data_IF_400240080281
#
_entry.id   IF_400240080281
#
_cell.length_a   1.000
_cell.length_b   1.000
_cell.length_c   1.000
_cell.angle_alpha   90.00
_cell.angle_beta   90.00
_cell.angle_gamma   90.00
#
_symmetry.space_group_name_H-M   'P 1'
#
loop_
_entity.id
_entity.type
_entity.pdbx_description
1 polymer ?
#
# COMPACT_ATOMS: atom_id res chain seq x y z
N UNK A 1 35.46 47.63 -13.23
CA UNK A 1 34.44 46.87 -11.73
C UNK A 1 33.39 46.24 -13.16
N UNK A 2 32.88 45.38 -13.54
CA UNK A 2 32.15 44.95 -13.92
C UNK A 2 30.81 44.59 -13.17
N UNK A 3 29.42 45.70 -13.83
CA UNK A 3 28.34 45.28 -12.56
C UNK A 3 27.71 43.85 -12.52
N UNK A 4 27.71 43.12 -11.81
CA UNK A 4 26.94 42.08 -11.78
C UNK A 4 25.70 41.60 -12.55
N UNK A 5 24.82 42.63 -13.02
CA UNK A 5 23.81 43.22 -13.46
C UNK A 5 24.04 42.98 -15.35
N UNK A 6 25.60 43.16 -15.84
CA UNK A 6 25.67 43.00 -16.48
C UNK A 6 26.49 41.84 -17.09
N UNK A 7 26.45 40.98 -16.31
CA UNK A 7 27.26 39.39 -16.47
C UNK A 7 25.91 38.31 -16.68
N UNK A 8 24.97 39.15 -15.46
CA UNK A 8 23.78 38.36 -16.07
C UNK A 8 23.27 38.63 -16.76
N UNK A 9 23.18 40.17 -17.19
CA UNK A 9 22.19 40.29 -18.71
C UNK A 9 22.98 38.93 -19.89
N UNK A 10 23.98 39.09 -19.90
CA UNK A 10 25.02 38.26 -21.10
C UNK A 10 24.96 37.25 -20.91
N UNK A 11 24.72 36.33 -19.80
CA UNK A 11 24.04 34.86 -19.68
C UNK A 11 22.69 34.60 -19.87
N UNK A 12 21.83 35.53 -19.64
CA UNK A 12 20.76 35.68 -20.25
C UNK A 12 20.17 35.67 -22.27
N UNK A 13 21.45 36.00 -22.63
CA UNK A 13 21.27 36.66 -24.30
C UNK A 13 21.42 35.21 -24.80
N UNK A 14 22.97 34.42 -24.12
CA UNK A 14 23.48 33.10 -24.79
C UNK A 14 22.75 32.09 -24.35
N UNK A 15 21.33 32.13 -23.02
CA UNK A 15 20.67 30.90 -23.12
C UNK A 15 19.66 31.18 -24.43
N UNK A 16 19.74 30.38 -25.30
CA UNK A 16 18.84 30.17 -26.52
C UNK A 16 17.44 29.60 -26.04
N UNK A 17 16.39 30.46 -26.71
CA UNK A 17 14.66 30.09 -26.16
C UNK A 17 14.67 28.82 -26.00
N UNK A 18 14.05 28.19 -25.82
CA UNK A 18 13.69 27.03 -25.77
C UNK A 18 12.99 26.44 -26.82
N UNK A 19 13.33 25.78 -27.73
CA UNK A 19 12.55 25.29 -28.75
C UNK A 19 11.82 24.83 -28.92
N UNK A 20 10.79 24.20 -27.62
CA UNK A 20 9.71 24.08 -27.25
C UNK A 20 8.58 24.39 -25.79
N UNK A 21 7.58 24.74 -26.39
CA UNK A 21 6.57 25.78 -25.55
C UNK A 21 6.02 24.68 -24.63
N UNK A 22 5.73 25.30 -23.38
CA UNK A 22 5.17 24.27 -22.62
C UNK A 22 3.27 23.81 -23.27
N UNK A 23 2.74 24.68 -23.84
CA UNK A 23 1.65 24.20 -24.74
C UNK A 23 2.18 22.96 -26.14
N UNK A 24 3.10 22.65 -26.22
CA UNK A 24 3.60 21.65 -27.16
C UNK A 24 4.02 20.27 -25.99
N UNK A 25 4.04 20.25 -24.63
CA UNK A 25 3.77 19.28 -24.10
C UNK A 25 2.34 18.45 -23.47
N UNK A 26 1.62 19.73 -23.49
CA UNK A 26 -0.02 19.67 -23.67
C UNK A 26 -0.86 19.00 -24.69
N UNK A 27 -0.22 19.67 -25.48
CA UNK A 27 -0.70 19.01 -27.17
C UNK A 27 -0.79 17.80 -26.69
N UNK A 28 0.70 17.55 -26.96
CA UNK A 28 0.83 16.09 -27.27
C UNK A 28 0.44 14.97 -26.61
N UNK A 29 -0.35 15.25 -24.98
CA UNK A 29 -0.32 14.27 -24.21
C UNK A 29 -2.44 14.23 -24.19
N UNK A 30 -3.02 15.48 -25.54
CA UNK A 30 -4.14 15.38 -25.55
C UNK A 30 -4.51 14.46 -26.94
N UNK A 31 -2.95 14.58 -27.92
CA UNK A 31 -3.36 13.56 -29.21
C UNK A 31 -3.76 11.72 -28.71
N UNK A 32 -2.48 11.73 -27.54
CA UNK A 32 -2.63 9.96 -27.62
C UNK A 32 -3.95 9.94 -26.86
N UNK A 33 -4.79 10.64 -26.00
CA UNK A 33 -6.19 10.83 -25.85
C UNK A 33 -7.34 10.33 -27.41
N UNK A 34 -7.34 11.19 -27.93
CA UNK A 34 -8.13 11.17 -28.88
C UNK A 34 -8.06 9.64 -30.04
N UNK A 35 -6.74 9.06 -30.54
CA UNK A 35 -6.50 8.63 -30.76
C UNK A 35 -7.01 7.02 -30.31
N UNK A 36 -7.39 7.01 -28.75
CA UNK A 36 -7.95 5.82 -28.32
C UNK A 36 -9.45 5.94 -28.21
N UNK A 37 -9.92 6.73 -28.43
CA UNK A 37 -11.28 7.43 -28.97
C UNK A 37 -12.03 6.74 -30.01
N UNK A 38 -10.66 6.72 -31.34
CA UNK A 38 -11.37 6.07 -32.82
C UNK A 38 -11.19 4.80 -33.27
N UNK A 39 -10.19 4.44 -32.00
CA UNK A 39 -10.23 2.93 -32.33
C UNK A 39 -10.95 1.48 -31.63
N UNK A 40 -12.11 2.41 -30.95
CA UNK A 40 -13.11 1.16 -30.36
C UNK A 40 -14.41 1.27 -31.36
N UNK A 41 -14.67 2.03 -32.37
CA UNK A 41 -15.66 1.92 -33.73
C UNK A 41 -15.44 1.35 -34.95
N UNK A 42 -15.08 -0.44 -35.08
CA UNK A 42 -14.99 -1.20 -36.01
C UNK A 42 -14.74 -2.59 -36.05
N UNK A 43 -16.12 -3.35 -35.30
CA UNK A 43 -16.16 -4.77 -35.78
C UNK A 43 -17.62 -5.04 -35.10
N UNK A 44 -18.53 -4.92 -35.76
CA UNK A 44 -19.83 -5.60 -35.59
C UNK A 44 -20.09 -6.45 -36.98
N UNK A 45 -19.72 -7.78 -37.12
CA UNK A 45 -20.88 -8.01 -37.46
C UNK A 45 -20.70 -9.91 -37.96
N UNK A 46 -21.61 -10.48 -37.16
CA UNK A 46 -22.32 -12.01 -37.28
C UNK A 46 -21.51 -13.06 -38.16
N UNK A 47 -21.70 -14.40 -37.24
CA UNK A 47 -22.06 -15.99 -37.84
C UNK A 47 -22.94 -16.40 -36.85
N UNK A 48 -24.25 -16.79 -37.29
CA UNK A 48 -24.83 -17.56 -36.79
C UNK A 48 -24.85 -18.88 -37.76
N UNK A 49 -24.43 -19.87 -37.30
CA UNK A 49 -25.18 -21.42 -38.25
C UNK A 49 -24.89 -22.54 -37.21
N UNK A 50 -26.69 -23.35 -36.85
CA UNK A 50 -26.61 -24.29 -35.93
C UNK A 50 -26.04 -25.53 -36.31
N UNK A 51 -25.74 -26.84 -35.03
CA UNK A 51 -26.12 -28.19 -35.24
C UNK A 51 -26.37 -28.67 -34.04
N UNK A 52 -27.31 -29.42 -33.91
CA UNK A 52 -27.52 -30.47 -33.03
C UNK A 52 -26.95 -31.74 -33.13
N UNK A 53 -26.24 -32.69 -32.22
CA UNK A 53 -26.04 -33.71 -32.02
C UNK A 53 -25.64 -34.44 -30.86
N UNK A 54 -26.09 -35.77 -30.74
CA UNK A 54 -26.68 -36.28 -29.18
C UNK A 54 -25.73 -37.31 -28.70
N UNK A 55 -25.04 -37.42 -27.37
CA UNK A 55 -24.74 -38.49 -26.71
C UNK A 55 -22.94 -38.77 -26.53
N UNK A 56 -22.45 -39.37 -25.68
CA UNK A 56 -22.90 -39.98 -23.91
C UNK A 56 -21.31 -39.38 -23.08
N UNK A 57 -21.40 -38.80 -22.25
CA UNK A 57 -20.74 -39.40 -21.17
C UNK A 57 -19.52 -39.61 -21.16
N UNK A 58 -18.11 -38.58 -20.31
CA UNK A 58 -17.32 -39.35 -19.82
C UNK A 58 -16.89 -38.46 -18.44
N UNK A 59 -16.65 -39.40 -17.59
CA UNK A 59 -16.51 -39.04 -16.27
C UNK A 59 -15.26 -38.27 -16.03
N UNK A 60 -15.01 -36.91 -15.41
CA UNK A 60 -13.48 -36.04 -14.80
C UNK A 60 -13.53 -35.29 -13.82
N UNK A 61 -13.15 -35.89 -13.24
CA UNK A 61 -12.52 -35.00 -11.73
C UNK A 61 -13.00 -33.80 -10.91
N UNK A 62 -13.67 -34.05 -9.89
CA UNK A 62 -13.46 -32.51 -9.47
C UNK A 62 -12.20 -31.50 -9.36
N UNK A 63 -12.81 -30.69 -9.49
CA UNK A 63 -11.42 -29.86 -9.60
C UNK A 63 -10.43 -29.74 -7.66
N UNK A 64 -9.31 -30.46 -8.01
CA UNK A 64 -8.67 -30.22 -6.87
C UNK A 64 -8.45 -29.04 -6.28
N UNK A 65 -9.11 -28.91 -5.03
CA UNK A 65 -8.55 -27.85 -4.36
C UNK A 65 -7.18 -27.59 -4.45
N UNK A 66 -6.78 -26.35 -5.41
CA UNK A 66 -5.36 -25.59 -5.34
C UNK A 66 -5.07 -25.67 -3.98
N UNK A 67 -4.75 -26.14 -2.75
CA UNK A 67 -4.01 -25.55 -2.05
C UNK A 67 -2.32 -25.64 -2.36
N UNK A 68 -2.07 -24.28 -3.31
CA UNK A 68 -1.16 -23.83 -3.66
C UNK A 68 -0.68 -23.50 -1.86
N UNK A 69 0.06 -24.28 -1.39
CA UNK A 69 1.62 -23.57 -0.28
C UNK A 69 1.75 -22.59 -1.00
N UNK A 70 1.41 -21.28 -1.19
CA UNK A 70 2.62 -20.22 -1.57
C UNK A 70 3.98 -20.65 -0.61
N UNK A 71 5.39 -20.11 -1.80
CA UNK A 71 6.64 -20.64 -1.41
C UNK A 71 7.01 -20.15 -0.37
N UNK A 72 7.60 -20.22 0.79
CA UNK A 72 8.52 -19.75 1.88
C UNK A 72 9.14 -18.58 1.86
N UNK A 73 8.82 -17.80 2.64
CA UNK A 73 9.60 -16.23 2.33
C UNK A 73 9.95 -15.73 1.88
N UNK A 74 9.07 -14.94 0.96
CA UNK A 74 9.35 -13.99 -0.14
C UNK A 74 10.48 -13.09 -0.41
N UNK A 75 10.83 -12.93 0.87
CA UNK A 75 11.91 -11.74 1.72
C UNK A 75 12.60 -12.50 3.00
N UNK A 76 13.69 -12.97 2.94
CA UNK A 76 14.63 -12.76 3.96
C UNK A 76 14.35 -13.28 5.24
N UNK A 77 14.59 -14.20 5.96
CA UNK A 77 14.94 -14.87 7.56
C UNK A 77 14.97 -13.94 8.20
N UNK A 78 14.65 -12.64 8.31
CA UNK A 78 15.11 -11.69 9.25
C UNK A 78 14.79 -11.81 10.87
N UNK A 79 14.42 -13.18 11.21
CA UNK A 79 13.60 -13.66 12.72
C UNK A 79 12.32 -12.39 12.76
N UNK A 80 12.14 -11.24 11.81
CA UNK A 80 10.88 -10.34 12.73
C UNK A 80 9.60 -10.93 13.02
N UNK A 81 9.06 -12.12 11.93
CA UNK A 81 8.00 -12.57 11.49
C UNK A 81 8.04 -13.56 12.83
N UNK A 82 8.71 -13.87 13.11
CA UNK A 82 8.85 -15.42 14.71
C UNK A 82 8.95 -14.54 15.82
N UNK A 83 9.68 -13.18 16.15
CA UNK A 83 9.24 -11.88 17.05
C UNK A 83 7.80 -11.25 17.29
N UNK A 84 7.57 -10.90 16.19
CA UNK A 84 5.73 -10.47 15.66
C UNK A 84 5.04 -11.51 16.48
N UNK A 85 4.82 -12.82 15.57
CA UNK A 85 4.41 -13.64 16.39
C UNK A 85 3.86 -13.93 17.94
N UNK A 86 5.19 -13.38 18.48
CA UNK A 86 4.86 -13.53 20.29
C UNK A 86 4.28 -12.41 21.19
N UNK A 87 4.34 -11.49 19.75
CA UNK A 87 3.08 -10.50 20.20
C UNK A 87 1.84 -10.46 19.93
N UNK A 88 1.28 -11.24 19.24
CA UNK A 88 -0.28 -11.57 18.16
C UNK A 88 -0.96 -12.13 19.01
N UNK A 89 -2.26 -12.30 19.09
CA UNK A 89 -3.35 -12.95 19.54
C UNK A 89 -3.14 -14.47 18.91
N UNK A 90 -3.10 -15.52 19.94
CA UNK A 90 -2.71 -17.01 19.26
C UNK A 90 -3.55 -16.87 17.95
N UNK A 91 -5.08 -16.70 17.53
CA UNK A 91 -5.89 -16.95 16.89
C UNK A 91 -5.36 -15.63 15.35
N UNK A 92 -4.53 -15.38 15.76
CA UNK A 92 -4.03 -14.63 14.32
C UNK A 92 -4.00 -15.09 12.90
N UNK A 93 -3.77 -16.16 13.07
CA UNK A 93 -3.21 -16.59 11.91
C UNK A 93 -1.98 -17.33 11.73
N UNK A 94 -1.43 -18.12 10.62
CA UNK A 94 0.31 -18.21 10.25
C UNK A 94 0.44 -16.85 9.82
N UNK A 95 1.85 -16.64 10.16
CA UNK A 95 2.12 -14.99 9.71
C UNK A 95 4.09 -15.39 8.91
N UNK A 96 4.02 -14.94 7.97
CA UNK A 96 4.66 -14.84 7.26
C UNK A 96 5.67 -13.19 7.14
N UNK A 97 6.93 -13.25 6.82
CA UNK A 97 7.43 -12.01 6.10
C UNK A 97 6.96 -11.69 4.85
N UNK A 98 6.94 -10.50 4.13
CA UNK A 98 6.82 -10.94 2.45
C UNK A 98 7.62 -9.52 2.54
N UNK A 99 7.24 -9.09 0.99
CA UNK A 99 7.17 -7.58 -0.03
C UNK A 99 5.88 -7.67 -0.30
N UNK A 100 5.37 -6.36 0.01
CA UNK A 100 4.52 -5.56 -0.62
C UNK A 100 5.10 -5.25 -2.20
N UNK A 101 6.26 -4.59 -1.74
CA UNK A 101 7.03 -4.33 -3.27
C UNK A 101 6.90 -5.25 -4.73
N UNK A 102 7.62 -6.11 -3.71
CA UNK A 102 7.87 -7.15 -4.92
C UNK A 102 6.17 -8.08 -5.34
N UNK A 103 5.36 -8.23 -4.33
CA UNK A 103 3.97 -8.80 -4.64
C UNK A 103 3.16 -8.01 -5.78
N UNK A 104 3.35 -6.52 -5.34
CA UNK A 104 2.69 -5.26 -6.37
C UNK A 104 3.11 -4.40 -7.08
N UNK A 105 4.45 -3.93 -6.96
CA UNK A 105 4.88 -3.52 -7.88
C UNK A 105 6.05 -4.08 -8.60
N UNK A 106 6.09 -5.45 -9.01
CA UNK A 106 7.09 -6.47 -9.00
C UNK A 106 8.26 -6.12 -9.17
N UNK A 107 8.71 -5.84 -7.85
CA UNK A 107 10.41 -4.77 -7.83
C UNK A 107 11.18 -7.04 -7.50
N UNK A 108 12.50 -6.74 -7.90
CA UNK A 108 13.43 -7.43 -7.40
C UNK A 108 13.49 -7.63 -5.80
N UNK A 109 13.78 -8.95 -5.43
CA UNK A 109 14.33 -8.86 -4.04
C UNK A 109 15.28 -7.92 -3.52
N UNK A 110 16.46 -7.92 -4.25
CA UNK A 110 17.50 -6.51 -4.32
C UNK A 110 16.47 -4.98 -4.27
N UNK A 111 15.60 -4.78 -5.20
CA UNK A 111 15.47 -3.34 -4.82
C UNK A 111 14.27 -3.14 -4.27
N UNK A 112 13.51 -4.10 -3.37
CA UNK A 112 12.58 -4.39 -2.28
C UNK A 112 13.35 -4.53 -1.00
N UNK A 113 14.56 -3.93 -0.46
CA UNK A 113 15.42 -4.04 0.45
C UNK A 113 15.19 -3.14 1.22
N UNK A 114 14.61 -3.52 2.73
CA UNK A 114 14.14 -2.80 3.82
C UNK A 114 14.77 -1.85 4.20
N UNK A 115 14.93 -0.91 4.25
CA UNK A 115 15.38 -0.03 5.27
C UNK A 115 14.74 0.47 6.46
N UNK A 116 15.06 -0.70 7.34
CA UNK A 116 14.14 -0.97 9.03
C UNK A 116 14.57 0.29 9.43
N UNK A 117 14.56 0.96 10.06
CA UNK A 117 14.17 1.98 11.33
C UNK A 117 13.49 1.55 12.72
N UNK A 118 12.61 0.30 12.64
CA UNK A 118 12.22 -0.02 14.24
C UNK A 118 12.67 -1.89 14.31
N UNK A 119 12.62 -2.24 14.99
CA UNK A 119 12.36 -3.57 15.39
C UNK A 119 11.76 -4.95 14.65
N UNK A 120 10.63 -4.20 14.66
CA UNK A 120 10.00 -5.08 14.06
C UNK A 120 9.27 -4.71 12.68
N UNK A 121 9.81 -3.43 12.40
CA UNK A 121 10.02 -2.83 10.27
C UNK A 121 9.72 -3.87 9.28
N UNK A 122 8.35 -3.85 8.79
CA UNK A 122 8.53 -4.76 7.44
C UNK A 122 6.97 -4.86 7.43
N UNK A 123 6.41 -5.83 5.93
CA UNK A 123 5.26 -6.49 5.55
C UNK A 123 5.45 -7.75 6.10
N UNK A 124 3.99 -8.30 6.63
CA UNK A 124 3.28 -9.26 7.10
C UNK A 124 2.05 -10.15 6.49
N UNK A 125 2.07 -10.78 5.67
CA UNK A 125 1.35 -11.95 5.38
C UNK A 125 0.54 -12.66 6.46
N UNK A 126 -0.40 -12.45 6.68
CA UNK A 126 -1.19 -13.18 7.56
C UNK A 126 -2.58 -14.45 6.99
N UNK A 127 -2.04 -15.52 7.24
CA UNK A 127 -3.27 -16.53 6.63
C UNK A 127 -4.44 -17.14 7.81
N UNK A 128 -5.52 -17.19 7.48
CA UNK A 128 -6.74 -17.73 8.20
C UNK A 128 -7.81 -17.92 7.80
N UNK A 129 -8.53 -18.72 8.10
CA UNK A 129 -9.72 -19.44 7.10
C UNK A 129 -9.50 -19.36 5.75
N UNK A 130 -8.57 -19.12 4.67
CA UNK A 130 -8.33 -19.59 3.66
C UNK A 130 -8.19 -18.76 2.92
N UNK A 131 -8.17 -17.23 3.46
CA UNK A 131 -8.05 -15.67 3.33
C UNK A 131 -6.43 -15.21 3.75
N UNK A 132 -6.11 -14.08 2.73
CA UNK A 132 -4.65 -13.64 2.95
C UNK A 132 -4.82 -11.98 3.64
N UNK A 133 -4.55 -11.47 4.69
CA UNK A 133 -4.67 -10.02 5.30
C UNK A 133 -3.26 -9.72 5.55
N UNK A 134 -3.05 -8.75 5.42
CA UNK A 134 -1.33 -8.38 5.36
C UNK A 134 -1.40 -7.21 6.90
N UNK A 135 -0.52 -7.47 7.96
CA UNK A 135 -0.31 -6.63 8.83
C UNK A 135 1.25 -5.72 7.98
N UNK A 136 1.32 -4.09 8.42
CA UNK A 136 2.58 -3.46 7.80
C UNK A 136 2.95 -2.72 8.76
N UNK A 137 4.10 -2.64 9.80
CA UNK A 137 4.79 -1.94 10.63
C UNK A 137 5.80 -1.35 9.96
N UNK A 138 5.78 -0.09 10.41
CA UNK A 138 6.73 1.00 10.15
C UNK A 138 6.97 2.21 10.89
N UNK A 139 8.03 2.31 11.25
CA UNK A 139 8.68 3.36 12.08
C UNK A 139 9.41 4.37 11.30
N UNK A 140 9.03 5.48 11.38
CA UNK A 140 9.95 6.65 11.30
C UNK A 140 10.35 7.47 11.86
N UNK A 141 11.72 7.95 12.03
CA UNK A 141 12.17 8.88 12.64
C UNK A 141 11.56 10.36 12.33
N UNK A 142 11.78 11.28 12.91
CA UNK A 142 11.27 12.32 12.86
C UNK A 142 11.97 13.42 11.83
N UNK A 143 13.28 13.25 11.38
CA UNK A 143 13.67 13.25 9.66
C UNK A 143 12.89 12.72 8.86
N UNK A 144 12.84 11.43 8.61
CA UNK A 144 11.94 10.63 7.54
C UNK A 144 10.56 11.04 7.60
N UNK A 145 10.18 11.27 8.69
CA UNK A 145 8.63 11.92 8.82
C UNK A 145 8.63 13.27 8.33
N UNK A 146 9.49 14.40 8.88
CA UNK A 146 9.36 15.39 8.63
C UNK A 146 9.68 15.68 6.60
N UNK A 147 10.62 14.77 6.24
CA UNK A 147 10.69 15.02 4.32
C UNK A 147 9.28 14.07 3.84
N UNK A 148 8.53 12.94 4.83
CA UNK A 148 7.48 12.72 4.27
C UNK A 148 6.43 13.52 4.05
N UNK A 149 6.39 14.71 5.16
CA UNK A 149 5.37 15.14 5.66
C UNK A 149 5.54 16.55 4.50
N UNK A 150 6.46 16.54 4.22
CA UNK A 150 6.93 17.82 3.25
C UNK A 150 6.63 19.56 3.95
N UNK A 151 6.87 19.36 5.14
CA UNK A 151 6.14 21.25 5.75
C UNK A 151 5.26 20.58 6.52
N UNK A 152 4.90 19.66 6.28
CA UNK A 152 2.95 19.93 7.07
C UNK A 152 3.31 19.55 8.69
N UNK A 153 2.16 19.58 9.45
CA UNK A 153 2.53 19.27 11.32
C UNK A 153 2.58 18.00 11.41
N UNK A 154 3.57 17.14 12.16
CA UNK A 154 3.31 15.92 12.25
C UNK A 154 2.65 15.52 13.05
N UNK A 155 1.56 16.11 14.23
CA UNK A 155 0.79 15.65 14.75
C UNK A 155 -0.88 15.84 14.07
N UNK A 156 -0.79 16.27 12.97
CA UNK A 156 -1.83 16.40 11.97
C UNK A 156 -3.15 15.24 12.34
N UNK A 157 -3.85 15.69 13.20
CA UNK A 157 -5.36 14.52 13.22
C UNK A 157 -6.01 14.16 12.14
N UNK A 158 -5.23 12.48 12.19
CA UNK A 158 -6.45 11.96 11.17
C UNK A 158 -7.97 11.64 11.23
N UNK A 159 -8.25 12.17 12.07
CA UNK A 159 -9.91 11.74 12.68
C UNK A 159 -10.70 13.38 12.06
N UNK A 160 -9.46 14.30 11.50
CA UNK A 160 -10.32 15.15 10.72
C UNK A 160 -9.84 14.97 9.15
N UNK A 161 -11.13 14.52 8.48
CA UNK A 161 -10.85 14.61 6.98
C UNK A 161 -10.19 16.03 6.24
N UNK A 162 -9.02 15.95 5.67
CA UNK A 162 -8.59 16.86 4.71
C UNK A 162 -9.56 17.42 3.21
N UNK A 163 -9.48 18.33 3.02
CA UNK A 163 -10.41 18.38 1.32
C UNK A 163 -9.80 17.88 0.54
N UNK A 164 -10.83 17.47 0.38
CA UNK A 164 -10.86 16.04 -0.90
C UNK A 164 -11.25 14.87 -0.61
N UNK A 165 -10.49 14.17 0.61
CA UNK A 165 -10.41 13.08 1.36
C UNK A 165 -11.40 12.35 1.76
N UNK A 166 -11.82 11.23 2.28
CA UNK A 166 -12.78 10.63 2.43
C UNK A 166 -12.57 10.86 3.46
N UNK A 167 -13.80 10.91 5.08
CA UNK A 167 -13.87 10.92 6.38
C UNK A 167 -13.41 9.25 6.84
N UNK A 168 -12.91 9.23 7.59
CA UNK A 168 -12.31 8.02 8.40
C UNK A 168 -13.21 7.67 8.82
N UNK A 169 -13.79 6.32 9.67
CA UNK A 169 -14.53 6.17 9.96
C UNK A 169 -14.17 4.92 11.31
N UNK A 170 -14.76 5.53 12.53
CA UNK A 170 -14.61 5.27 13.63
C UNK A 170 -13.61 5.30 14.49
N UNK A 171 -12.94 6.64 13.65
CA UNK A 171 -11.73 7.42 13.75
C UNK A 171 -11.62 7.70 15.55
N UNK A 172 -10.65 7.33 16.75
CA UNK A 172 -10.67 7.33 17.75
C UNK A 172 -9.06 7.63 18.01
N UNK A 173 -8.67 9.05 18.90
CA UNK A 173 -7.54 9.66 19.13
C UNK A 173 -7.80 10.00 20.65
N UNK A 174 -6.62 8.64 21.49
CA UNK A 174 -6.56 8.71 22.77
C UNK A 174 -5.15 9.23 22.95
N UNK A 175 -5.09 9.98 24.01
CA UNK A 175 -4.07 10.88 25.10
C UNK A 175 -3.58 9.44 25.73
N UNK A 176 -1.99 9.56 25.65
CA UNK A 176 -1.54 8.23 26.56
C UNK A 176 -0.85 8.88 27.65
N UNK A 177 -0.64 8.29 28.85
CA UNK A 177 -0.78 8.95 30.19
C UNK A 177 1.26 9.49 29.59
N UNK A 178 2.19 9.30 29.04
CA UNK A 178 3.50 10.09 29.10
C UNK A 178 3.01 10.79 27.47
N UNK A 179 1.87 11.49 27.15
CA UNK A 179 1.63 12.41 26.57
C UNK A 179 1.82 12.18 25.03
N UNK A 180 1.99 10.60 24.59
CA UNK A 180 2.27 10.57 23.38
C UNK A 180 0.34 10.25 22.72
N UNK A 181 0.19 10.74 22.01
CA UNK A 181 -0.95 10.36 20.96
C UNK A 181 -0.98 8.85 19.88
N UNK A 182 -2.13 7.95 20.24
CA UNK A 182 -2.59 7.01 19.86
C UNK A 182 -3.64 7.18 18.97
N UNK A 183 -4.07 7.29 17.36
CA UNK A 183 -4.79 7.14 16.90
C UNK A 183 -5.03 5.94 15.89
N UNK A 184 -6.34 5.41 16.18
CA UNK A 184 -6.60 4.34 15.34
C UNK A 184 -7.98 4.76 15.02
N UNK A 185 -7.94 4.05 13.68
CA UNK A 185 -9.58 4.09 12.26
C UNK A 185 -9.69 3.18 11.67
N UNK A 186 -10.83 2.96 10.95
CA UNK A 186 -10.85 2.21 9.96
C UNK A 186 -10.85 3.00 8.54
N UNK A 187 -10.38 2.37 7.62
CA UNK A 187 -10.05 2.28 6.45
C UNK A 187 -11.00 1.61 5.29
N UNK A 188 -11.60 2.19 4.78
CA UNK A 188 -12.72 1.28 3.52
C UNK A 188 -11.59 1.20 2.78
N UNK A 189 -10.49 1.74 2.06
CA UNK A 189 -9.69 1.68 0.80
C UNK A 189 -10.02 2.21 -0.18
N UNK A 190 -11.23 2.23 -0.27
CA UNK A 190 -11.90 2.95 -1.66
C UNK A 190 -11.34 4.03 -2.49
N UNK A 191 -10.23 3.57 -2.48
CA UNK A 191 -9.82 5.33 -3.44
C UNK A 191 -9.68 5.03 -5.19
N UNK A 192 -10.76 4.36 -5.42
CA UNK A 192 -10.95 4.49 -7.01
C UNK A 192 -10.58 2.70 -7.63
N UNK A 193 -10.52 3.18 -8.62
CA UNK A 193 -10.40 2.12 -9.78
C UNK A 193 -9.12 1.29 -10.42
N UNK A 194 -8.49 1.79 -9.29
CA UNK A 194 -6.94 0.93 -9.23
C UNK A 194 -6.71 -0.31 -9.15
N UNK A 195 -5.76 -0.66 -9.48
CA UNK A 195 -5.12 -2.31 -9.19
C UNK A 195 -3.68 -2.05 -8.26
N UNK A 196 -3.88 -2.22 -7.26
CA UNK A 196 -4.29 -3.40 -6.59
C UNK A 196 -5.49 -2.73 -5.86
N UNK A 197 -6.68 -4.02 -6.10
CA UNK A 197 -8.13 -3.31 -5.43
C UNK A 197 -8.18 -3.77 -3.42
N UNK A 198 -7.63 -2.64 -2.64
CA UNK A 198 -7.62 -2.98 -1.55
C UNK A 198 -8.95 -3.43 -0.93
N UNK A 199 -8.63 -4.07 0.56
CA UNK A 199 -9.80 -4.42 1.08
C UNK A 199 -9.90 -3.80 2.34
N UNK A 200 -10.79 -3.48 3.33
CA UNK A 200 -10.77 -2.10 4.50
C UNK A 200 -9.49 -2.97 5.45
N UNK A 201 -9.34 -1.85 6.01
CA UNK A 201 -7.99 -2.15 6.78
C UNK A 201 -8.51 -1.48 8.03
N UNK A 202 -7.70 -2.01 9.66
CA UNK A 202 -7.91 -1.07 10.61
C UNK A 202 -6.26 -0.08 9.97
N UNK A 203 -6.36 0.91 10.63
CA UNK A 203 -5.24 1.69 11.04
C UNK A 203 -4.60 2.63 12.04
N UNK A 204 -3.47 2.38 12.39
CA UNK A 204 -3.02 3.01 13.88
C UNK A 204 -1.42 3.74 13.33
N UNK A 205 -1.70 4.75 14.35
CA UNK A 205 -0.32 5.55 14.45
C UNK A 205 -0.37 5.91 15.82
N UNK A 206 0.85 6.48 16.57
CA UNK A 206 1.45 6.44 17.60
C UNK A 206 2.91 7.58 17.27
N UNK A 207 2.70 8.95 17.89
CA UNK A 207 3.97 9.76 18.27
C UNK A 207 4.95 9.41 18.93
N UNK A 208 5.95 9.06 18.56
CA UNK A 208 7.05 8.89 19.58
C UNK A 208 7.92 9.74 20.39
N UNK A 209 8.08 9.73 20.96
CA UNK A 209 8.99 11.20 22.38
C UNK A 209 10.13 11.68 21.35
N UNK A 210 10.91 10.99 20.08
CA UNK A 210 11.71 11.38 19.16
C UNK A 210 11.11 12.27 18.20
N UNK A 211 10.23 12.69 18.14
CA UNK A 211 9.14 13.02 17.04
C UNK A 211 8.96 12.31 16.41
N UNK A 212 9.71 10.86 15.87
CA UNK A 212 9.05 10.71 15.18
C UNK A 212 7.47 10.09 15.44
N UNK A 213 7.60 8.68 14.12
CA UNK A 213 6.06 7.88 14.51
C UNK A 213 6.56 6.12 14.09
N UNK A 214 5.33 5.91 14.88
CA UNK A 214 5.25 4.18 14.50
C UNK A 214 3.80 4.22 13.84
N UNK A 215 3.54 3.54 13.01
CA UNK A 215 2.51 3.00 11.97
C UNK A 215 2.25 1.77 11.97
N UNK A 216 1.07 1.22 12.07
CA UNK A 216 0.59 -0.03 11.31
C UNK A 216 -0.85 0.28 10.83
N UNK A 217 -0.96 -0.77 10.12
CA UNK A 217 -2.01 -1.76 9.17
C UNK A 217 -2.23 -2.41 9.10
N UNK A 218 -3.47 -2.92 9.41
CA UNK A 218 -3.90 -4.18 9.05
C UNK A 218 -5.18 -4.39 8.34
N UNK A 219 -4.35 -4.75 7.38
CA UNK A 219 -5.36 -5.08 6.04
C UNK A 219 -5.90 -6.31 5.68
N UNK A 220 -7.20 -6.52 5.45
CA UNK A 220 -7.90 -8.08 4.89
C UNK A 220 -7.28 -7.89 3.51
N UNK A 221 -6.26 -8.08 3.25
CA UNK A 221 -6.03 -8.08 1.94
C UNK A 221 -6.16 -7.48 1.03
N UNK A 222 -5.78 -7.71 -0.56
CA UNK A 222 -6.03 -7.03 -1.64
C UNK A 222 -6.57 -8.02 -3.04
N UNK A 223 -7.24 -7.13 -4.34
CA UNK A 223 -7.76 -7.95 -5.35
C UNK A 223 -6.48 -7.66 -6.22
N UNK A 224 -5.83 -8.46 -6.69
CA UNK A 224 -4.68 -8.49 -8.15
C UNK A 224 -4.26 -10.16 -8.37
N UNK A 225 -4.15 -10.03 -9.56
CA UNK A 225 -3.22 -11.26 -10.09
C UNK A 225 -2.02 -11.85 -9.36
N UNK A 226 -1.50 -11.01 -8.66
CA UNK A 226 -0.50 -10.74 -7.64
C UNK A 226 -1.19 -11.49 -6.66
N UNK A 227 -2.21 -11.35 -5.96
CA UNK A 227 -2.51 -11.45 -4.46
C UNK A 227 -1.96 -12.92 -3.96
N UNK A 228 -1.85 -12.94 -2.65
CA UNK A 228 -1.56 -14.48 -2.44
C UNK A 228 -2.43 -15.40 -1.70
N UNK A 229 -3.41 -15.03 -2.35
CA UNK A 229 -4.89 -15.58 -1.84
C UNK A 229 -6.09 -14.32 -1.83
N UNK A 230 -7.24 -15.02 -1.22
CA UNK A 230 -8.67 -14.12 -1.12
C UNK A 230 -8.21 -13.35 0.19
N UNK A 231 -8.90 -12.30 0.16
CA UNK A 231 -8.87 -11.20 0.88
C UNK A 231 -9.57 -12.37 2.67
N UNK A 232 -9.30 -12.08 3.72
CA UNK A 232 -9.89 -12.31 5.10
C UNK A 232 -11.25 -11.38 5.10
N UNK A 233 -12.59 -11.97 5.44
CA UNK A 233 -13.46 -11.22 5.98
C UNK A 233 -13.08 -10.42 7.19
N UNK A 234 -12.62 -10.32 8.02
CA UNK A 234 -12.26 -8.88 8.56
C UNK A 234 -10.64 -8.85 8.75
N UNK A 235 -10.08 -7.85 9.09
CA UNK A 235 -8.95 -7.29 9.67
C UNK A 235 -8.02 -8.98 10.66
N UNK A 236 -6.91 -8.89 10.67
CA UNK A 236 -6.12 -10.22 11.18
C UNK A 236 -6.40 -9.85 12.78
N UNK A 237 -6.14 -8.82 12.88
CA UNK A 237 -6.41 -7.81 14.59
C UNK A 237 -8.07 -7.42 14.79
N UNK A 238 -8.14 -7.51 16.15
CA UNK A 238 -9.52 -6.39 16.58
C UNK A 238 -8.70 -5.23 16.67
N UNK A 239 -9.74 -3.92 16.87
CA UNK A 239 -8.91 -2.90 17.39
C UNK A 239 -8.37 -2.59 18.55
N UNK A 240 -9.33 -3.72 19.49
CA UNK A 240 -8.30 -3.48 21.11
C UNK A 240 -7.28 -3.91 21.25
N UNK A 241 -6.97 -5.54 20.06
CA UNK A 241 -5.31 -6.36 19.41
C UNK A 241 -4.58 -5.21 18.89
N UNK A 242 -4.56 -4.83 18.21
CA UNK A 242 -4.06 -3.83 17.62
C UNK A 242 -3.83 -2.51 18.65
N UNK A 243 -4.66 -1.68 19.44
CA UNK A 243 -4.11 -0.58 20.51
C UNK A 243 -3.18 -1.26 21.26
N UNK A 244 -3.17 -2.85 21.49
CA UNK A 244 -2.34 -4.07 22.19
C UNK A 244 -1.36 -3.68 22.03
N UNK A 245 -1.14 -3.85 20.66
CA UNK A 245 0.28 -4.21 19.60
C UNK A 245 0.79 -2.92 19.74
N UNK A 246 0.27 -1.99 19.42
CA UNK A 246 0.86 -0.29 19.09
C UNK A 246 1.35 0.14 20.57
N UNK A 247 1.57 -0.45 22.18
CA UNK A 247 1.77 -0.07 23.05
C UNK A 247 2.69 -1.15 23.68
N UNK A 248 3.28 -1.93 22.56
CA UNK A 248 4.15 -3.11 23.23
C UNK A 248 5.22 -2.21 22.68
N UNK A 249 6.70 -2.20 23.91
CA UNK A 249 7.87 -1.63 23.61
C UNK A 249 8.70 -2.36 23.00
N UNK A 250 8.19 -3.45 22.72
CA UNK A 250 9.03 -4.55 21.46
C UNK A 250 8.60 -4.10 19.91
N UNK A 251 7.71 -3.44 19.63
CA UNK A 251 7.44 -2.59 18.57
C UNK A 251 8.22 -1.30 18.26
N UNK A 252 8.32 -0.86 19.52
CA UNK A 252 9.67 0.67 19.26
C UNK A 252 10.47 0.67 19.33
N UNK A 253 11.12 1.38 18.20
CA UNK A 253 12.14 1.51 18.50
C UNK A 253 13.28 1.70 20.02
N UNK A 254 14.00 2.22 20.51
CA UNK A 254 15.31 2.01 21.75
C UNK A 254 15.75 3.25 20.92
#
# INVERSE_FOLDING_TARGET
MNDVHELLGRAAEDAGQPVISTEGVYARAAWVRTRRRVAVSAAAVCAVAAGAFVVPGLSGQSPQKASVAAPTELVGNSGRAQQLVKLLPADVGAVEQVSLAVIIKHATVEQAEEHSAGPLDGHYAVRRDGGVGYLTVNVMNAKMLEKKLGGRPADTNPCQAGPGEPQRTDCVREELPDGRVLTIWSDAMDYGDGTPQWGPELAARITLKDGGQLAVRDSTGFEADTALGPLLKTPPLTRAQLRDLMLRPEVLPK
#
